data_IF_130118862050
#
_entry.id   IF_130118862050
#
_cell.length_a   1.000
_cell.length_b   1.000
_cell.length_c   1.000
_cell.angle_alpha   90.00
_cell.angle_beta   90.00
_cell.angle_gamma   90.00
#
_symmetry.space_group_name_H-M   'P 1'
#
loop_
_entity.id
_entity.type
_entity.pdbx_description
1 polymer ?
#
# COMPACT_ATOMS: atom_id res chain seq x y z
N UNK A 1 36.98 -44.72 13.90
CA UNK A 1 35.59 -44.55 13.37
C UNK A 1 35.56 -42.98 13.70
N UNK A 2 35.16 -43.11 12.17
CA UNK A 2 35.18 -41.82 11.41
C UNK A 2 33.94 -40.88 12.08
N UNK A 3 34.10 -39.52 13.02
CA UNK A 3 33.38 -38.86 12.98
C UNK A 3 33.25 -38.19 12.12
N UNK A 4 32.01 -38.22 11.04
CA UNK A 4 32.00 -37.36 9.93
C UNK A 4 30.71 -36.60 10.68
N UNK A 5 31.26 -35.24 10.82
CA UNK A 5 30.43 -33.91 11.69
C UNK A 5 29.69 -33.24 10.39
N UNK A 6 28.49 -33.53 9.73
CA UNK A 6 27.89 -33.13 8.78
C UNK A 6 27.48 -31.42 9.06
N UNK A 7 28.15 -30.15 8.71
CA UNK A 7 27.87 -29.33 9.33
C UNK A 7 27.09 -29.07 7.59
N UNK A 8 25.82 -28.40 8.64
CA UNK A 8 24.75 -27.92 8.05
C UNK A 8 24.68 -26.65 7.97
N UNK A 9 25.07 -26.14 6.53
CA UNK A 9 25.38 -24.43 6.44
C UNK A 9 24.58 -24.26 5.68
N UNK A 10 23.05 -23.42 6.49
CA UNK A 10 22.37 -22.71 6.14
C UNK A 10 22.70 -21.92 5.13
N UNK A 11 22.30 -22.16 3.83
CA UNK A 11 22.42 -21.26 3.29
C UNK A 11 21.16 -20.66 2.72
N UNK A 12 21.44 -19.10 3.34
CA UNK A 12 19.56 -18.26 2.67
C UNK A 12 20.13 -18.02 1.11
N UNK A 13 19.13 -18.46 0.25
CA UNK A 13 19.16 -18.10 -0.87
C UNK A 13 19.08 -16.13 -0.56
N UNK A 14 19.73 -15.43 -1.53
CA UNK A 14 19.63 -14.35 -1.48
C UNK A 14 18.68 -13.83 -2.28
N UNK A 15 18.17 -13.00 -2.23
CA UNK A 15 16.83 -12.74 -3.62
C UNK A 15 17.86 -12.80 -4.60
N UNK A 16 18.10 -13.40 -5.35
CA UNK A 16 18.44 -13.40 -7.15
C UNK A 16 17.47 -12.27 -7.77
N UNK A 17 17.96 -11.73 -8.76
CA UNK A 17 16.99 -11.57 -9.92
C UNK A 17 16.41 -12.84 -9.84
N UNK A 18 15.27 -12.81 -10.53
CA UNK A 18 14.31 -14.07 -11.23
C UNK A 18 15.20 -14.17 -12.77
N UNK A 19 15.53 -15.50 -12.60
CA UNK A 19 15.84 -15.77 -14.21
C UNK A 19 14.64 -16.00 -15.13
N UNK A 20 14.95 -15.48 -16.06
CA UNK A 20 13.41 -15.65 -17.60
C UNK A 20 14.39 -16.98 -18.00
N UNK A 21 13.50 -18.05 -18.24
CA UNK A 21 14.43 -19.44 -18.79
C UNK A 21 12.82 -19.81 -19.78
N UNK A 22 13.36 -19.94 -21.05
CA UNK A 22 12.64 -20.45 -21.82
C UNK A 22 12.98 -22.56 -21.59
N UNK A 23 11.99 -23.25 -21.05
CA UNK A 23 12.68 -24.55 -21.02
C UNK A 23 12.63 -25.16 -22.32
N UNK A 24 12.84 -26.11 -22.72
CA UNK A 24 12.64 -26.86 -23.43
C UNK A 24 10.90 -27.47 -23.54
N UNK A 25 10.38 -28.02 -24.55
CA UNK A 25 8.83 -28.30 -24.65
C UNK A 25 7.67 -27.46 -23.79
N UNK A 26 8.19 -26.18 -23.60
CA UNK A 26 7.04 -25.02 -22.99
C UNK A 26 7.08 -23.72 -23.90
N UNK A 27 5.55 -23.47 -24.19
CA UNK A 27 5.57 -22.29 -24.75
C UNK A 27 5.59 -21.09 -24.36
N UNK A 28 6.06 -20.71 -23.23
CA UNK A 28 6.03 -19.35 -22.57
C UNK A 28 7.44 -20.00 -21.56
N UNK A 29 7.32 -18.33 -21.27
CA UNK A 29 8.57 -17.90 -20.39
C UNK A 29 8.66 -18.18 -18.58
N UNK A 30 9.36 -18.78 -18.52
CA UNK A 30 9.50 -18.96 -16.76
C UNK A 30 9.43 -17.46 -15.98
N UNK A 31 9.13 -17.27 -14.99
CA UNK A 31 8.92 -16.40 -14.23
C UNK A 31 9.33 -16.52 -12.37
N UNK A 32 11.16 -16.78 -12.98
CA UNK A 32 12.27 -16.83 -11.74
C UNK A 32 12.18 -18.42 -11.73
N UNK A 33 12.71 -18.97 -10.86
CA UNK A 33 12.87 -20.22 -9.99
C UNK A 33 11.75 -21.10 -10.16
N UNK A 34 11.51 -22.53 -11.14
CA UNK A 34 10.24 -23.28 -10.71
C UNK A 34 9.02 -22.33 -11.43
N UNK A 35 8.89 -21.36 -11.68
CA UNK A 35 8.15 -20.49 -12.07
C UNK A 35 6.99 -19.69 -11.04
N UNK A 36 7.77 -19.55 -10.05
CA UNK A 36 6.85 -19.14 -9.16
C UNK A 36 7.60 -18.11 -8.31
N UNK A 37 8.23 -16.75 -9.09
CA UNK A 37 8.28 -15.91 -8.56
C UNK A 37 7.70 -14.87 -8.34
N UNK A 38 6.42 -14.52 -9.03
CA UNK A 38 4.52 -13.76 -8.96
C UNK A 38 4.60 -14.48 -7.48
N UNK A 39 4.21 -15.70 -7.07
CA UNK A 39 3.96 -16.31 -5.71
C UNK A 39 4.46 -15.61 -4.75
N UNK A 40 5.99 -15.50 -5.28
CA UNK A 40 6.98 -15.43 -3.71
C UNK A 40 6.80 -13.79 -3.26
N UNK A 41 6.59 -12.66 -4.50
CA UNK A 41 5.83 -11.31 -3.82
C UNK A 41 4.91 -11.46 -3.81
N UNK A 42 3.81 -12.26 -4.16
CA UNK A 42 2.53 -12.69 -2.93
C UNK A 42 2.79 -12.84 -1.38
N UNK A 43 3.45 -13.52 -1.69
CA UNK A 43 3.99 -14.38 0.23
C UNK A 43 4.79 -13.02 0.99
N UNK A 44 5.80 -12.25 -0.34
CA UNK A 44 6.44 -11.35 0.85
C UNK A 44 5.20 -10.41 1.30
N UNK A 45 4.17 -9.78 0.11
CA UNK A 45 3.04 -8.81 0.69
C UNK A 45 1.97 -9.81 1.99
N UNK A 46 2.12 -10.70 1.63
CA UNK A 46 0.87 -11.02 2.99
C UNK A 46 1.62 -11.25 4.35
N UNK A 47 2.50 -11.52 4.34
CA UNK A 47 3.71 -12.00 5.59
C UNK A 47 4.45 -10.77 5.91
N UNK A 48 5.19 -9.95 5.64
CA UNK A 48 5.84 -8.24 5.65
C UNK A 48 4.44 -7.70 6.56
N UNK A 49 4.56 -7.25 7.48
CA UNK A 49 3.49 -6.03 7.91
C UNK A 49 3.53 -4.52 7.43
N UNK A 50 4.88 -4.50 7.17
CA UNK A 50 5.27 -2.74 6.58
C UNK A 50 5.23 -2.91 5.26
N UNK A 51 5.69 -3.98 5.14
CA UNK A 51 5.61 -4.27 2.84
C UNK A 51 4.02 -4.27 2.47
N UNK A 52 2.95 -4.98 3.58
CA UNK A 52 1.73 -5.03 3.21
C UNK A 52 1.54 -3.46 3.63
N UNK A 53 1.25 -3.08 4.01
CA UNK A 53 0.77 -1.44 4.80
C UNK A 53 1.05 -0.61 3.99
N UNK A 54 2.48 -0.13 3.26
CA UNK A 54 2.69 0.39 1.79
C UNK A 54 2.23 0.19 0.54
N UNK A 55 2.17 -1.13 0.45
CA UNK A 55 1.65 -1.01 -1.15
C UNK A 55 0.24 -0.64 -0.58
N UNK A 56 -0.88 -1.06 0.48
CA UNK A 56 -1.94 -1.09 0.30
C UNK A 56 -1.82 0.80 0.42
N UNK A 57 -0.91 1.53 1.11
CA UNK A 57 -1.06 2.80 1.14
C UNK A 57 -1.03 3.46 -0.21
N UNK A 58 0.04 3.51 -0.89
CA UNK A 58 -0.13 3.46 -1.92
C UNK A 58 -0.52 3.18 -3.07
N UNK A 59 -1.65 2.07 -2.98
CA UNK A 59 -2.48 1.71 -4.12
C UNK A 59 -3.45 2.66 -3.84
N UNK A 60 -4.01 3.24 -2.55
CA UNK A 60 -5.15 3.62 -2.23
C UNK A 60 -4.96 5.08 -2.75
N UNK A 61 -3.49 5.97 -2.44
CA UNK A 61 -3.14 7.22 -2.65
C UNK A 61 -3.13 7.33 -4.82
N UNK A 62 -2.41 6.30 -5.49
CA UNK A 62 -3.12 6.43 -7.01
C UNK A 62 -4.49 6.15 -6.98
N UNK A 63 -5.11 5.42 -6.12
CA UNK A 63 -6.87 5.07 -6.70
C UNK A 63 -7.53 6.11 -6.38
N UNK A 64 -7.29 7.65 -5.22
CA UNK A 64 -7.30 8.41 -5.33
C UNK A 64 -9.29 8.30 -4.59
N UNK A 65 -10.25 8.73 -5.06
CA UNK A 65 -11.27 8.69 -5.30
C UNK A 65 -12.26 8.08 -6.58
N UNK A 66 -10.87 7.32 -7.32
CA UNK A 66 -11.50 7.14 -8.60
C UNK A 66 -12.16 7.58 -9.31
N UNK A 67 -12.56 7.29 -11.07
CA UNK A 67 -12.96 7.93 -12.34
C UNK A 67 -14.18 8.78 -11.32
N UNK A 68 -15.40 9.84 -11.41
CA UNK A 68 -15.94 9.97 -11.28
C UNK A 68 -17.31 9.16 -11.96
N UNK A 69 -16.96 8.88 -12.87
CA UNK A 69 -18.47 8.32 -14.16
C UNK A 69 -17.56 6.66 -13.99
N UNK A 70 -18.29 5.66 -12.82
CA UNK A 70 -18.23 4.52 -12.71
C UNK A 70 -18.32 3.61 -14.27
N UNK A 71 -19.22 4.17 -14.98
CA UNK A 71 -19.59 2.62 -16.14
C UNK A 71 -19.45 1.66 -15.72
N UNK A 72 -20.28 1.02 -16.81
CA UNK A 72 -20.13 -0.90 -16.69
C UNK A 72 -18.99 -1.30 -17.80
N UNK A 73 -18.10 -1.86 -16.66
CA UNK A 73 -16.21 -2.55 -17.55
C UNK A 73 -16.82 -3.90 -18.06
N UNK A 74 -17.74 -4.66 -17.57
CA UNK A 74 -18.03 -5.89 -17.93
C UNK A 74 -19.36 -6.70 -17.57
N UNK A 75 -20.01 -7.59 -17.91
CA UNK A 75 -21.36 -8.62 -17.79
C UNK A 75 -21.26 -9.11 -16.63
N UNK A 76 -20.57 -9.28 -15.58
CA UNK A 76 -20.37 -9.38 -14.48
C UNK A 76 -21.27 -8.30 -13.20
N UNK A 77 -21.24 -6.97 -13.63
CA UNK A 77 -21.58 -5.85 -13.31
C UNK A 77 -20.26 -5.15 -12.75
N UNK A 78 -18.87 -5.22 -12.75
CA UNK A 78 -17.75 -4.50 -12.24
C UNK A 78 -18.21 -3.33 -13.25
N UNK A 79 -17.80 -2.33 -12.51
CA UNK A 79 -17.49 -1.25 -12.85
C UNK A 79 -16.38 -0.63 -13.29
N UNK A 80 -15.35 0.42 -13.52
CA UNK A 80 -14.62 0.43 -14.21
C UNK A 80 -13.36 1.14 -12.75
N UNK A 81 -14.17 1.27 -11.70
CA UNK A 81 -13.17 1.64 -11.04
C UNK A 81 -12.86 0.20 -9.71
N UNK A 82 -13.90 -0.82 -9.95
CA UNK A 82 -13.46 -2.46 -9.45
C UNK A 82 -12.31 -2.66 -10.33
N UNK A 83 -12.02 -2.69 -11.51
CA UNK A 83 -10.90 -3.14 -12.19
C UNK A 83 -10.07 -2.63 -12.31
N UNK A 84 -9.82 -0.69 -12.21
CA UNK A 84 -9.06 0.44 -12.25
C UNK A 84 -7.99 -0.56 -10.74
N UNK A 85 -9.13 -0.54 -9.61
CA UNK A 85 -8.37 -0.61 -8.19
C UNK A 85 -7.59 -1.93 -8.26
N UNK A 86 -7.76 -2.99 -8.89
CA UNK A 86 -7.28 -3.95 -8.82
C UNK A 86 -5.89 -4.14 -10.02
N UNK A 87 -5.70 -3.32 -11.03
CA UNK A 87 -4.83 -3.02 -11.77
C UNK A 87 -3.48 -2.20 -10.88
N UNK A 88 -4.27 -1.32 -10.39
CA UNK A 88 -3.38 -0.63 -9.20
C UNK A 88 -2.75 -1.46 -8.18
N UNK A 89 -3.31 -2.37 -7.36
CA UNK A 89 -2.62 -2.50 -6.66
C UNK A 89 -1.45 -4.26 -7.25
N UNK A 90 -2.02 -4.59 -8.45
CA UNK A 90 -1.03 -5.17 -9.14
C UNK A 90 0.03 -4.68 -9.62
N UNK A 91 -0.18 -3.80 -9.89
CA UNK A 91 1.05 -2.21 -10.45
C UNK A 91 2.17 -2.54 -9.38
N UNK A 92 1.75 -1.77 -8.10
CA UNK A 92 2.39 -1.52 -7.46
C UNK A 92 3.29 -2.77 -6.27
N UNK A 93 2.49 -4.07 -6.86
CA UNK A 93 2.87 -5.15 -6.23
C UNK A 93 3.92 -5.93 -7.67
N UNK A 94 3.55 -5.90 -8.65
CA UNK A 94 4.26 -6.52 -9.90
C UNK A 94 4.99 -5.22 -10.81
N UNK A 95 4.28 -4.12 -10.98
CA UNK A 95 4.89 -3.17 -11.60
C UNK A 95 5.00 -3.82 -13.04
N UNK A 96 3.47 -4.39 -13.03
CA UNK A 96 2.64 -4.51 -14.87
C UNK A 96 1.48 -5.47 -13.98
N UNK A 97 0.10 -5.27 -15.08
CA UNK A 97 -1.15 -6.06 -14.57
C UNK A 97 -1.61 -6.72 -16.09
N UNK A 98 -2.54 -7.50 -16.22
CA UNK A 98 -3.36 -8.07 -17.28
C UNK A 98 -4.71 -7.62 -17.19
N UNK A 99 -5.23 -7.60 -18.14
CA UNK A 99 -7.08 -7.14 -18.54
C UNK A 99 -7.12 -7.85 -19.43
N UNK A 100 -7.89 -9.25 -19.48
CA UNK A 100 -8.67 -9.98 -20.50
C UNK A 100 -9.62 -8.77 -21.15
N UNK A 101 -9.80 -8.74 -22.58
CA UNK A 101 -10.73 -7.46 -23.38
C UNK A 101 -11.45 -8.39 -24.20
N UNK A 102 -12.35 -8.41 -24.40
CA UNK A 102 -13.52 -9.30 -24.95
C UNK A 102 -14.10 -8.44 -26.03
N UNK A 103 -13.65 -8.78 -27.14
CA UNK A 103 -14.35 -8.42 -28.20
C UNK A 103 -15.81 -8.43 -29.14
N UNK A 104 -16.75 -7.71 -29.42
CA UNK A 104 -17.97 -7.84 -29.74
C UNK A 104 -18.02 -8.19 -31.62
N UNK A 105 -19.13 -8.60 -32.44
CA UNK A 105 -18.88 -8.71 -33.39
C UNK A 105 -18.77 -7.07 -34.34
N UNK A 106 -19.08 -6.59 -33.43
CA UNK A 106 -18.46 -4.40 -34.19
C UNK A 106 -17.17 -4.46 -34.25
N UNK A 107 -16.33 -5.25 -33.57
CA UNK A 107 -14.94 -4.60 -33.26
C UNK A 107 -15.25 -3.59 -32.13
N UNK A 108 -15.61 -3.60 -31.43
CA UNK A 108 -15.97 -3.06 -30.26
C UNK A 108 -15.95 -3.52 -28.91
N UNK A 109 -15.15 -3.07 -28.00
CA UNK A 109 -14.73 -4.13 -26.92
C UNK A 109 -16.32 -4.13 -26.21
N UNK A 110 -16.69 -5.26 -26.09
CA UNK A 110 -17.69 -6.11 -25.00
C UNK A 110 -17.71 -5.55 -23.64
N UNK A 111 -16.47 -6.23 -22.98
CA UNK A 111 -15.94 -6.52 -21.63
C UNK A 111 -14.86 -6.32 -21.16
N UNK A 112 -14.00 -5.87 -20.12
CA UNK A 112 -12.77 -5.72 -19.46
C UNK A 112 -12.72 -6.49 -18.22
N UNK A 113 -11.78 -7.68 -17.78
CA UNK A 113 -11.65 -8.45 -16.73
C UNK A 113 -10.23 -7.86 -16.36
N UNK A 114 -10.25 -8.17 -15.11
CA UNK A 114 -8.78 -8.05 -14.38
C UNK A 114 -8.47 -9.16 -14.54
N UNK A 115 -7.33 -9.59 -14.72
CA UNK A 115 -6.62 -11.04 -13.97
C UNK A 115 -5.31 -10.68 -13.38
N UNK A 116 -5.53 -11.87 -12.38
CA UNK A 116 -4.38 -11.89 -11.43
C UNK A 116 -2.83 -12.00 -12.02
N UNK A 117 -1.92 -10.88 -11.43
CA UNK A 117 -0.89 -11.08 -12.15
C UNK A 117 -0.12 -12.14 -12.34
N UNK A 118 -0.20 -13.49 -10.71
CA UNK A 118 0.53 -14.47 -11.00
C UNK A 118 -0.11 -15.66 -11.50
N UNK A 119 -1.00 -15.57 -12.60
CA UNK A 119 -1.63 -16.69 -13.19
C UNK A 119 -1.25 -16.24 -14.71
N UNK A 120 -0.90 -15.52 -14.75
CA UNK A 120 -0.41 -15.36 -16.27
C UNK A 120 1.04 -15.61 -16.86
N UNK A 121 1.67 -15.73 -17.83
CA UNK A 121 2.56 -16.04 -18.49
C UNK A 121 2.73 -15.90 -19.48
N UNK A 122 3.87 -15.29 -20.13
CA UNK A 122 4.53 -14.53 -21.49
C UNK A 122 4.89 -15.34 -22.20
N UNK A 123 4.61 -15.41 -24.03
CA UNK A 123 5.41 -16.23 -24.98
C UNK A 123 6.60 -15.16 -25.29
N UNK A 124 7.51 -16.05 -25.76
CA UNK A 124 8.77 -15.31 -26.17
C UNK A 124 8.57 -14.00 -26.99
N UNK A 125 7.71 -13.89 -27.90
CA UNK A 125 7.01 -12.89 -28.79
C UNK A 125 6.29 -12.46 -28.37
N UNK A 126 5.57 -12.28 -27.00
CA UNK A 126 4.88 -11.65 -25.88
C UNK A 126 3.45 -11.39 -27.47
N UNK A 127 3.15 -12.57 -27.76
CA UNK A 127 1.75 -12.38 -29.01
C UNK A 127 0.62 -13.28 -28.68
N UNK A 128 1.24 -14.48 -27.36
CA UNK A 128 0.31 -15.50 -26.61
C UNK A 128 0.83 -15.08 -25.03
N UNK A 129 -0.10 -15.09 -24.33
CA UNK A 129 -0.77 -15.35 -23.30
C UNK A 129 -1.12 -16.68 -22.58
N UNK A 130 -0.19 -17.20 -21.61
CA UNK A 130 -1.05 -18.65 -20.60
C UNK A 130 -1.51 -18.10 -19.45
N UNK A 131 -3.03 -18.73 -19.67
CA UNK A 131 -3.85 -18.14 -17.97
C UNK A 131 -4.27 -19.60 -17.46
N UNK A 132 -3.41 -19.92 -16.31
CA UNK A 132 -3.66 -20.75 -15.54
C UNK A 132 -4.13 -20.35 -14.13
N UNK A 133 -5.03 -21.30 -12.73
CA UNK A 133 -4.78 -21.07 -11.95
C UNK A 133 -3.34 -21.06 -10.56
N UNK A 134 -3.32 -21.98 -11.18
CA UNK A 134 -1.30 -22.90 -10.44
C UNK A 134 -0.81 -23.67 -11.03
N UNK A 135 0.40 -22.79 -11.10
CA UNK A 135 1.80 -23.04 -12.13
C UNK A 135 2.45 -23.98 -11.43
N UNK A 136 2.03 -24.45 -10.44
CA UNK A 136 2.30 -25.78 -9.26
C UNK A 136 1.68 -27.03 -9.87
N UNK A 137 0.53 -27.16 -9.97
CA UNK A 137 0.01 -27.97 -10.36
C UNK A 137 0.24 -28.13 -12.34
N UNK A 138 0.27 -29.45 -12.30
CA UNK A 138 1.01 -30.14 -13.33
C UNK A 138 0.11 -30.94 -14.16
N UNK A 139 -1.23 -30.90 -13.74
CA UNK A 139 -2.62 -31.65 -14.22
C UNK A 139 -3.47 -30.58 -14.73
N UNK A 140 -3.03 -28.88 -14.57
CA UNK A 140 -4.42 -27.71 -14.95
C UNK A 140 -3.70 -27.64 -16.46
N UNK A 141 -4.04 -27.58 -17.10
CA UNK A 141 -3.99 -26.97 -18.73
C UNK A 141 -3.85 -25.41 -19.02
N UNK A 142 -3.09 -24.49 -19.29
CA UNK A 142 -2.69 -23.52 -19.32
C UNK A 142 -4.09 -23.03 -20.38
N UNK A 143 -4.40 -22.08 -19.92
CA UNK A 143 -5.50 -21.37 -21.16
C UNK A 143 -4.84 -20.39 -22.17
N UNK A 144 -5.01 -20.64 -23.61
CA UNK A 144 -3.86 -19.55 -24.60
C UNK A 144 -5.00 -18.32 -24.94
N UNK A 145 -4.23 -16.96 -24.85
CA UNK A 145 -5.13 -16.51 -25.52
C UNK A 145 -4.05 -15.45 -26.12
N UNK A 146 -4.37 -14.99 -27.26
CA UNK A 146 -3.88 -13.84 -28.27
C UNK A 146 -3.27 -12.36 -27.41
N UNK A 147 -2.15 -11.91 -27.80
CA UNK A 147 -2.43 -10.33 -27.24
C UNK A 147 -3.33 -9.53 -27.78
N UNK A 148 -3.33 -8.27 -26.78
CA UNK A 148 -4.38 -7.25 -27.24
C UNK A 148 -4.00 -6.53 -28.99
N UNK A 149 -4.54 -6.30 -29.78
CA UNK A 149 -4.59 -6.22 -31.14
C UNK A 149 -5.67 -5.36 -31.51
N UNK A 150 -5.83 -3.66 -31.88
CA UNK A 150 -6.74 -3.02 -31.89
C UNK A 150 -6.89 -3.04 -33.21
N UNK A 151 -6.20 -3.70 -34.17
CA UNK A 151 -6.35 -3.88 -35.53
C UNK A 151 -6.99 -5.30 -36.20
N UNK A 152 -6.89 -6.36 -35.18
CA UNK A 152 -7.66 -7.14 -35.05
C UNK A 152 -8.60 -7.48 -34.08
N UNK A 153 -9.58 -6.68 -34.19
CA UNK A 153 -10.73 -6.72 -32.75
C UNK A 153 -11.87 -7.79 -32.88
N UNK A 154 -10.84 -8.87 -32.49
CA UNK A 154 -11.52 -10.46 -32.32
C UNK A 154 -11.91 -11.27 -30.90
N UNK A 155 -12.63 -12.10 -30.34
CA UNK A 155 -12.56 -13.03 -29.63
C UNK A 155 -12.30 -12.03 -28.47
N UNK A 156 -11.31 -12.67 -27.53
CA UNK A 156 -10.76 -12.90 -26.16
C UNK A 156 -9.53 -12.73 -26.44
N UNK A 157 -8.84 -11.52 -25.89
CA UNK A 157 -7.24 -10.83 -25.78
C UNK A 157 -6.80 -10.35 -24.49
N UNK A 158 -5.37 -10.37 -24.30
CA UNK A 158 -5.31 -9.96 -22.91
C UNK A 158 -3.93 -9.09 -23.07
N UNK A 159 -4.56 -7.95 -22.81
CA UNK A 159 -4.07 -6.67 -22.60
C UNK A 159 -3.08 -6.41 -21.71
N UNK A 160 -1.44 -6.37 -21.97
CA UNK A 160 -0.13 -5.94 -20.86
C UNK A 160 0.17 -4.98 -20.83
N UNK A 161 0.21 -4.54 -19.81
CA UNK A 161 0.89 -2.92 -18.98
C UNK A 161 2.39 -3.70 -18.36
N UNK A 162 3.58 -3.67 -18.34
CA UNK A 162 4.73 -3.71 -17.78
C UNK A 162 5.17 -2.46 -17.78
N UNK A 163 6.16 -2.01 -17.06
CA UNK A 163 6.64 -0.74 -16.60
C UNK A 163 8.11 -1.04 -16.92
N UNK A 164 8.99 -0.51 -18.04
CA UNK A 164 10.16 -0.26 -18.66
C UNK A 164 10.80 -0.69 -17.08
N UNK A 165 12.28 -2.02 -17.49
CA UNK A 165 13.17 -2.05 -16.64
C UNK A 165 14.23 -2.68 -17.72
N UNK A 166 15.34 -2.09 -17.83
CA UNK A 166 16.54 -2.37 -18.81
C UNK A 166 16.90 -4.09 -17.95
N UNK A 167 16.55 -4.17 -16.76
CA UNK A 167 17.22 -5.57 -16.67
C UNK A 167 16.14 -6.93 -17.40
N UNK A 168 15.15 -6.39 -17.22
CA UNK A 168 13.81 -7.83 -17.56
C UNK A 168 13.10 -7.34 -18.76
N UNK A 169 12.86 -8.34 -19.89
CA UNK A 169 12.93 -8.49 -21.13
C UNK A 169 10.92 -8.98 -21.07
N UNK A 170 11.04 -9.72 -20.62
CA UNK A 170 9.38 -10.39 -20.46
C UNK A 170 8.55 -10.34 -19.39
N UNK A 171 9.15 -9.92 -18.04
CA UNK A 171 8.23 -9.83 -16.88
C UNK A 171 9.00 -8.21 -16.41
N UNK A 172 7.99 -7.54 -15.61
CA UNK A 172 8.36 -6.13 -15.00
C UNK A 172 9.29 -6.90 -13.51
N UNK A 173 9.68 -6.07 -12.86
CA UNK A 173 10.32 -6.26 -11.60
C UNK A 173 9.69 -5.08 -10.66
N UNK A 174 9.60 -5.16 -9.41
CA UNK A 174 8.67 -4.62 -8.50
C UNK A 174 9.49 -3.45 -8.09
N UNK A 175 9.15 -1.75 -7.92
CA UNK A 175 10.22 -0.68 -8.06
C UNK A 175 10.67 -1.31 -5.91
N UNK A 176 10.38 -2.17 -5.26
CA UNK A 176 10.85 -2.56 -4.42
C UNK A 176 12.00 -3.86 -4.07
N UNK A 177 12.44 -4.00 -5.51
CA UNK A 177 13.03 -5.32 -5.56
C UNK A 177 14.35 -5.08 -4.90
N UNK A 178 15.13 -3.74 -4.45
CA UNK A 178 16.13 -3.73 -4.10
C UNK A 178 16.44 -4.03 -2.50
N UNK A 179 15.13 -3.99 -2.30
CA UNK A 179 15.00 -4.33 -0.61
C UNK A 179 14.17 -5.49 -0.15
N UNK A 180 14.07 -6.35 -1.57
CA UNK A 180 13.58 -7.61 -0.81
C UNK A 180 14.10 -8.68 0.12
N UNK A 181 15.13 -8.64 0.56
CA UNK A 181 16.15 -9.40 1.47
C UNK A 181 15.66 -8.50 3.14
N UNK A 182 15.40 -7.16 3.53
CA UNK A 182 14.95 -6.68 4.27
C UNK A 182 13.48 -6.85 4.53
N UNK A 183 12.37 -7.15 3.33
CA UNK A 183 11.16 -7.62 3.66
C UNK A 183 11.00 -8.96 4.28
N UNK A 184 11.92 -10.24 3.82
CA UNK A 184 12.67 -11.26 4.71
C UNK A 184 12.74 -11.54 5.93
N UNK A 185 13.76 -10.58 5.69
CA UNK A 185 14.18 -10.04 7.56
C UNK A 185 12.85 -9.41 8.50
N UNK A 186 12.11 -8.59 7.77
CA UNK A 186 10.80 -8.31 8.84
C UNK A 186 9.93 -9.48 8.65
N UNK A 187 9.83 -10.60 8.25
CA UNK A 187 9.03 -11.46 8.24
C UNK A 187 9.76 -12.74 9.52
N UNK A 188 11.05 -12.35 9.27
CA UNK A 188 12.12 -13.68 10.22
C UNK A 188 11.91 -13.11 11.50
N UNK A 189 12.07 -11.40 11.51
CA UNK A 189 12.03 -10.76 12.89
C UNK A 189 10.62 -10.66 13.57
N UNK A 190 9.54 -10.99 12.61
CA UNK A 190 8.33 -11.20 13.49
C UNK A 190 7.66 -12.51 14.21
N UNK A 191 8.62 -13.86 13.05
CA UNK A 191 8.54 -15.13 13.33
C UNK A 191 9.64 -15.39 14.56
N UNK A 192 10.95 -14.51 14.80
CA UNK A 192 11.49 -14.62 15.80
C UNK A 192 10.83 -14.03 16.69
N UNK A 193 10.17 -13.05 17.30
CA UNK A 193 9.37 -12.52 18.50
C UNK A 193 8.46 -13.33 18.50
N UNK A 194 7.12 -14.07 17.95
CA UNK A 194 6.11 -14.76 18.33
C UNK A 194 6.86 -15.83 18.69
N UNK A 195 7.99 -16.58 18.29
CA UNK A 195 8.59 -17.57 18.79
C UNK A 195 8.96 -17.66 20.11
N UNK A 196 9.74 -16.17 20.60
CA UNK A 196 10.11 -16.40 21.62
C UNK A 196 8.64 -15.55 22.59
N UNK A 197 7.77 -14.88 22.52
CA UNK A 197 6.44 -14.73 23.05
C UNK A 197 5.88 -16.27 23.77
N UNK A 198 5.85 -17.43 22.30
CA UNK A 198 5.40 -18.83 22.23
C UNK A 198 6.37 -19.65 23.70
N UNK A 199 8.17 -18.95 23.78
CA UNK A 199 8.53 -19.64 25.23
C UNK A 199 8.58 -19.08 25.96
N UNK A 200 7.53 -18.28 26.30
CA UNK A 200 8.09 -16.78 27.56
C UNK A 200 8.88 -16.73 28.11
N UNK A 201 10.11 -16.04 27.01
CA UNK A 201 11.15 -15.67 27.31
C UNK A 201 11.98 -16.53 27.55
N UNK A 202 12.12 -18.13 27.88
CA UNK A 202 13.03 -18.98 28.41
C UNK A 202 13.71 -19.36 27.94
N UNK A 203 15.19 -19.55 28.07
CA UNK A 203 16.22 -19.96 27.07
C UNK A 203 16.06 -21.50 27.37
N UNK A 204 16.64 -21.94 26.15
CA UNK A 204 16.54 -23.17 26.38
C UNK A 204 17.53 -24.19 27.17
N UNK A 205 17.19 -25.34 28.04
CA UNK A 205 17.27 -26.15 29.26
C UNK A 205 17.97 -26.83 28.51
N UNK A 206 19.41 -26.78 29.36
CA UNK A 206 19.91 -28.61 29.30
C UNK A 206 19.76 -29.11 30.12
N UNK A 207 19.66 -30.63 30.15
CA UNK A 207 19.14 -31.43 30.74
C UNK A 207 20.20 -32.63 30.89
N UNK A 208 21.21 -32.42 31.80
CA UNK A 208 21.61 -33.52 31.86
C UNK A 208 21.35 -34.89 32.84
N UNK A 209 21.10 -36.25 32.45
CA UNK A 209 20.67 -37.37 32.76
C UNK A 209 21.85 -38.06 33.11
N UNK A 210 22.81 -37.85 34.30
CA UNK A 210 23.84 -38.89 35.17
C UNK A 210 23.81 -40.14 35.59
N UNK A 211 22.78 -40.83 34.28
CA UNK A 211 22.21 -42.13 35.29
C UNK A 211 22.71 -43.22 34.14
N UNK A 212 23.60 -42.96 33.48
CA UNK A 212 23.75 -43.47 32.48
C UNK A 212 22.99 -44.16 31.15
N UNK A 213 23.31 -44.44 29.99
CA UNK A 213 22.78 -44.19 28.53
C UNK A 213 21.50 -45.47 28.80
N UNK A 214 20.70 -45.44 28.33
CA UNK A 214 19.10 -46.42 28.43
C UNK A 214 19.71 -47.62 27.19
N UNK A 215 19.91 -48.90 27.83
CA UNK A 215 20.74 -49.59 26.54
C UNK A 215 19.56 -50.00 25.80
N UNK A 216 18.36 -49.18 25.73
CA UNK A 216 17.58 -49.51 25.08
C UNK A 216 16.91 -48.51 24.19
N UNK A 217 16.91 -48.21 22.58
CA UNK A 217 16.33 -47.02 22.26
C UNK A 217 14.83 -46.82 22.55
N UNK A 218 13.89 -47.84 22.88
CA UNK A 218 12.68 -47.65 23.20
C UNK A 218 12.86 -46.95 24.62
N UNK A 219 13.37 -47.50 25.53
CA UNK A 219 13.21 -46.65 26.85
C UNK A 219 13.68 -45.12 26.79
N UNK A 220 14.98 -44.87 25.82
CA UNK A 220 15.42 -43.24 25.51
C UNK A 220 14.37 -42.83 24.95
N UNK A 221 13.67 -43.39 24.52
CA UNK A 221 12.05 -42.40 23.57
C UNK A 221 11.42 -42.04 24.26
N UNK A 222 11.11 -43.17 25.71
CA UNK A 222 10.25 -42.95 26.65
C UNK A 222 10.39 -41.90 27.23
N UNK A 223 12.00 -41.89 28.24
CA UNK A 223 12.48 -41.07 29.08
C UNK A 223 12.71 -39.69 28.17
N UNK A 224 12.67 -39.66 26.93
CA UNK A 224 12.95 -38.07 25.80
C UNK A 224 11.71 -37.84 26.01
N UNK A 225 10.59 -38.52 25.66
CA UNK A 225 9.13 -37.99 26.09
C UNK A 225 8.40 -37.94 27.01
N UNK A 226 8.92 -38.82 28.41
CA UNK A 226 8.28 -38.19 29.03
C UNK A 226 9.26 -37.05 30.19
N UNK A 227 10.51 -36.90 29.85
CA UNK A 227 10.60 -35.24 29.88
C UNK A 227 10.07 -33.98 29.10
N UNK A 228 10.10 -34.55 27.84
CA UNK A 228 9.65 -33.69 26.93
C UNK A 228 8.07 -33.09 27.28
N UNK A 229 7.46 -34.16 27.66
CA UNK A 229 6.03 -33.65 28.29
C UNK A 229 5.75 -32.79 29.97
N UNK A 230 6.38 -33.01 30.64
CA UNK A 230 7.39 -32.31 31.60
C UNK A 230 7.39 -31.00 31.47
N UNK A 231 8.47 -30.61 30.71
CA UNK A 231 9.32 -29.77 30.48
C UNK A 231 8.68 -28.32 29.36
N UNK A 232 7.53 -29.46 27.92
CA UNK A 232 7.74 -28.81 27.21
C UNK A 232 6.38 -27.96 27.08
N UNK A 233 5.05 -28.63 27.84
CA UNK A 233 3.99 -28.15 27.79
C UNK A 233 2.99 -27.98 26.53
N UNK A 234 1.83 -27.29 26.58
CA UNK A 234 1.73 -27.77 24.81
C UNK A 234 2.41 -25.97 23.84
N UNK A 235 3.46 -25.67 24.38
CA UNK A 235 4.08 -24.74 23.88
C UNK A 235 5.46 -24.42 24.32
N UNK A 236 6.41 -25.49 23.65
CA UNK A 236 7.26 -26.05 23.01
C UNK A 236 8.58 -25.55 23.58
N UNK A 237 9.38 -25.66 24.84
CA UNK A 237 10.71 -24.93 25.14
C UNK A 237 11.48 -25.91 24.93
N UNK A 238 12.77 -25.51 24.05
CA UNK A 238 13.56 -26.60 23.40
C UNK A 238 14.58 -26.86 24.44
N UNK A 239 14.33 -28.16 24.93
CA UNK A 239 15.01 -29.18 26.13
C UNK A 239 16.38 -29.44 24.80
N UNK A 240 17.61 -29.24 25.57
CA UNK A 240 18.51 -30.32 24.63
C UNK A 240 18.55 -31.71 26.26
N UNK A 241 18.29 -32.70 25.66
CA UNK A 241 18.24 -33.86 26.93
C UNK A 241 19.60 -35.04 26.74
N UNK A 242 20.73 -34.97 27.17
CA UNK A 242 21.86 -35.80 27.42
C UNK A 242 21.95 -36.62 28.39
N UNK A 243 22.12 -37.89 27.72
CA UNK A 243 22.81 -39.25 28.94
C UNK A 243 23.73 -39.06 29.08
N UNK A 244 24.87 -39.33 29.99
CA UNK A 244 25.87 -39.52 30.39
C UNK A 244 26.30 -40.65 31.47
N UNK A 245 27.60 -41.56 31.10
CA UNK A 245 27.56 -42.43 31.90
C UNK A 245 27.99 -41.96 33.46
N UNK A 246 28.41 -40.71 33.49
CA UNK A 246 28.40 -40.31 34.91
C UNK A 246 28.55 -39.00 35.27
N UNK A 247 29.61 -38.14 36.23
CA UNK A 247 28.86 -36.57 36.80
C UNK A 247 30.31 -35.86 35.63
N UNK A 248 31.34 -37.10 36.20
CA UNK A 248 32.84 -36.42 35.31
C UNK A 248 32.63 -36.71 33.93
N UNK A 249 32.03 -37.13 33.41
CA UNK A 249 31.37 -36.88 31.71
C UNK A 249 30.51 -36.01 31.41
N UNK A 250 30.17 -35.30 32.56
CA UNK A 250 28.96 -34.29 31.75
C UNK A 250 29.82 -33.20 30.61
N UNK A 251 28.26 -32.99 29.67
CA UNK A 251 29.03 -32.01 28.78
C UNK A 251 29.05 -30.65 29.52
N UNK A 252 30.05 -30.07 29.19
CA UNK A 252 30.31 -28.75 29.61
C UNK A 252 29.68 -28.12 28.38
N UNK A 253 28.81 -27.10 29.04
CA UNK A 253 28.05 -26.29 28.12
C UNK A 253 28.49 -25.15 27.97
N UNK A 254 29.52 -25.29 27.28
CA UNK A 254 30.50 -24.42 26.34
C UNK A 254 29.33 -23.16 25.83
N UNK A 255 28.90 -21.86 25.80
CA UNK A 255 28.19 -21.12 25.34
C UNK A 255 28.97 -20.39 24.13
N UNK A 256 28.59 -21.08 23.11
CA UNK A 256 28.73 -20.75 22.13
C UNK A 256 28.17 -19.75 21.78
N UNK A 257 28.83 -18.72 22.05
CA UNK A 257 28.33 -16.79 21.99
C UNK A 257 26.65 -17.28 21.69
N UNK A 258 25.61 -17.14 22.50
CA UNK A 258 24.72 -16.64 22.37
C UNK A 258 24.98 -14.85 21.87
N UNK A 259 24.75 -14.85 21.16
CA UNK A 259 25.08 -12.88 20.33
C UNK A 259 23.64 -13.06 21.21
N UNK A 260 23.77 -12.35 22.72
CA UNK A 260 22.54 -11.94 23.97
C UNK A 260 22.63 -10.51 22.61
N UNK A 261 21.85 -10.62 21.64
CA UNK A 261 21.23 -9.06 21.44
C UNK A 261 20.14 -8.65 22.32
N UNK A 262 21.29 -7.93 22.91
CA UNK A 262 20.32 -7.02 24.40
C UNK A 262 19.00 -6.24 23.19
N UNK A 263 17.98 -6.02 24.09
CA UNK A 263 17.04 -5.32 23.98
C UNK A 263 17.21 -4.05 22.84
N UNK A 264 18.27 -3.31 23.08
CA UNK A 264 18.90 -2.26 22.17
C UNK A 264 19.28 -2.42 21.13
N UNK A 265 20.51 -3.91 21.00
CA UNK A 265 20.91 -4.40 19.63
C UNK A 265 19.07 -4.82 18.32
N UNK A 266 18.06 -5.37 19.32
CA UNK A 266 17.18 -5.66 18.48
C UNK A 266 16.19 -4.76 17.93
N UNK A 267 16.33 -3.80 19.17
CA UNK A 267 15.74 -2.37 18.62
C UNK A 267 16.06 -1.41 17.34
N UNK A 268 17.41 -1.58 17.36
CA UNK A 268 18.58 -1.19 15.93
C UNK A 268 18.24 -1.82 15.04
N UNK A 269 17.98 -3.17 14.77
CA UNK A 269 17.98 -4.10 13.98
C UNK A 269 16.73 -3.84 13.64
N UNK A 270 15.89 -4.39 13.90
CA UNK A 270 14.32 -3.90 13.55
C UNK A 270 13.97 -2.06 13.05
N UNK A 271 14.68 -1.08 13.54
CA UNK A 271 14.55 0.35 13.02
C UNK A 271 15.71 0.09 11.65
N UNK A 272 16.50 -0.62 11.46
CA UNK A 272 17.14 -0.36 10.14
C UNK A 272 16.48 -1.08 9.35
N UNK A 273 15.96 -2.37 9.34
CA UNK A 273 15.16 -3.21 8.63
C UNK A 273 13.93 -2.11 7.94
N UNK A 274 13.74 -1.34 8.99
CA UNK A 274 12.78 -0.55 8.70
C UNK A 274 12.51 0.60 7.54
N UNK A 275 14.08 1.07 8.30
CA UNK A 275 14.46 2.30 7.31
C UNK A 275 15.03 1.26 5.97
N UNK A 276 15.41 0.82 5.60
CA UNK A 276 16.14 0.10 4.35
C UNK A 276 14.56 -0.17 3.91
N UNK A 277 13.42 -0.65 4.15
CA UNK A 277 12.10 -1.17 3.51
C UNK A 277 11.72 0.33 3.31
N UNK A 278 11.56 1.29 4.11
CA UNK A 278 11.06 2.59 3.74
C UNK A 278 11.75 2.99 1.83
N UNK A 279 13.21 3.18 1.92
CA UNK A 279 14.21 3.76 1.06
C UNK A 279 13.23 2.84 -0.24
N UNK A 280 13.96 1.58 -0.21
CA UNK A 280 13.20 0.46 -1.02
C UNK A 280 11.89 1.00 -1.66
N UNK A 281 11.03 1.25 -0.95
CA UNK A 281 9.71 1.62 -1.63
C UNK A 281 9.42 3.34 -1.55
N UNK A 282 10.76 4.34 -1.79
CA UNK A 282 10.67 5.52 -2.13
C UNK A 282 9.31 6.15 -1.12
N UNK A 283 9.63 6.23 0.32
CA UNK A 283 8.39 6.68 0.83
C UNK A 283 9.00 8.02 1.36
N UNK A 284 8.41 8.97 1.02
CA UNK A 284 8.89 10.26 1.36
C UNK A 284 8.60 10.53 2.80
N UNK A 285 7.82 10.55 3.62
CA UNK A 285 7.03 10.18 5.05
C UNK A 285 6.92 9.17 5.66
N UNK A 286 7.20 7.73 6.68
CA UNK A 286 6.53 7.21 7.20
C UNK A 286 5.14 8.04 7.24
N UNK A 287 4.99 8.59 8.63
CA UNK A 287 3.30 9.41 8.70
C UNK A 287 2.14 9.40 7.42
N UNK A 288 2.63 9.85 6.24
CA UNK A 288 1.95 9.24 5.20
C UNK A 288 1.30 8.09 5.18
N UNK A 289 1.96 6.94 5.67
CA UNK A 289 1.46 5.39 5.72
C UNK A 289 1.27 5.11 6.93
N UNK A 290 0.64 5.98 7.55
CA UNK A 290 -0.13 5.57 8.92
C UNK A 290 0.82 5.52 10.47
N UNK A 291 2.62 5.41 10.19
CA UNK A 291 3.39 4.91 10.79
C UNK A 291 3.78 6.03 11.61
N UNK A 292 3.86 6.06 13.28
CA UNK A 292 4.87 7.26 13.85
C UNK A 292 5.87 6.86 13.87
N UNK A 293 7.09 7.74 13.60
CA UNK A 293 8.16 7.58 13.98
C UNK A 293 8.87 8.58 15.68
N UNK A 294 9.30 8.00 16.19
CA UNK A 294 10.16 8.98 17.18
C UNK A 294 10.64 10.33 16.98
N UNK A 295 10.44 10.95 17.31
CA UNK A 295 11.09 12.45 17.15
C UNK A 295 10.84 13.10 15.97
N UNK A 296 9.51 12.71 15.23
CA UNK A 296 8.24 13.46 14.82
C UNK A 296 7.35 14.02 15.09
N UNK A 297 7.45 15.22 15.16
CA UNK A 297 6.36 16.22 15.56
C UNK A 297 4.83 15.94 14.83
N UNK A 298 4.98 15.07 13.72
CA UNK A 298 3.39 14.81 13.03
C UNK A 298 2.69 16.04 12.71
N UNK A 299 3.15 17.39 12.54
CA UNK A 299 2.53 18.42 12.25
C UNK A 299 1.68 18.17 11.01
N UNK A 300 0.83 18.88 11.24
CA UNK A 300 -0.21 18.97 9.96
C UNK A 300 0.72 19.25 8.71
N UNK A 301 1.36 20.48 8.89
CA UNK A 301 2.18 21.17 7.82
C UNK A 301 3.16 19.98 7.14
N UNK A 302 4.03 19.50 8.37
CA UNK A 302 4.69 18.38 7.36
C UNK A 302 4.20 17.10 6.78
N UNK A 303 3.01 16.38 7.52
CA UNK A 303 2.13 15.57 6.15
C UNK A 303 1.46 15.86 4.83
N UNK A 304 1.24 17.74 5.01
CA UNK A 304 0.85 18.16 3.83
C UNK A 304 1.42 18.43 2.91
N UNK A 305 3.41 18.48 3.37
CA UNK A 305 4.15 18.84 2.26
C UNK A 305 4.74 17.61 2.07
N UNK A 306 4.94 16.42 2.73
CA UNK A 306 5.22 15.04 2.63
C UNK A 306 4.44 14.54 1.71
N UNK A 307 2.94 15.03 1.50
CA UNK A 307 2.07 14.53 0.22
C UNK A 307 1.98 14.82 -0.60
N UNK A 308 2.57 16.41 -0.54
CA UNK A 308 2.50 17.17 -1.68
C UNK A 308 3.73 16.63 -3.01
N UNK A 309 4.80 16.85 -1.99
CA UNK A 309 6.28 15.84 -2.72
C UNK A 309 5.81 14.65 -3.61
N UNK A 310 5.29 13.51 -2.94
CA UNK A 310 4.59 12.34 -3.01
C UNK A 310 3.67 12.30 -4.13
N UNK A 311 2.67 13.27 -4.17
CA UNK A 311 1.71 13.42 -4.95
C UNK A 311 2.49 14.06 -6.12
N UNK A 312 3.56 14.98 -6.34
CA UNK A 312 4.02 15.13 -7.64
C UNK A 312 5.23 14.41 -8.31
N UNK A 313 5.83 13.90 -7.17
CA UNK A 313 6.81 12.18 -7.71
C UNK A 313 6.65 11.37 -8.05
N UNK A 314 5.24 10.74 -7.75
CA UNK A 314 4.84 8.96 -7.42
C UNK A 314 3.50 9.39 -8.07
N UNK A 315 2.30 9.74 -7.13
CA UNK A 315 1.07 9.55 -7.89
C UNK A 315 0.44 9.82 -9.12
N UNK A 316 0.58 11.33 -9.75
CA UNK A 316 0.32 11.93 -10.63
C UNK A 316 0.96 11.43 -11.82
N UNK A 317 2.42 11.02 -11.97
CA UNK A 317 2.34 9.90 -13.16
C UNK A 317 2.25 8.94 -12.99
N UNK A 318 1.35 8.12 -11.87
CA UNK A 318 0.76 7.11 -11.84
C UNK A 318 -0.43 6.85 -12.53
N UNK A 319 -1.62 8.09 -12.48
CA UNK A 319 -2.45 8.22 -12.92
C UNK A 319 -2.72 8.53 -14.06
N UNK A 320 -1.60 9.55 -14.76
CA UNK A 320 -1.86 9.60 -15.91
C UNK A 320 -1.38 8.26 -16.92
N UNK A 321 -0.84 7.42 -16.31
CA UNK A 321 -0.60 5.99 -17.31
C UNK A 321 -2.12 5.40 -17.29
N UNK A 322 -2.70 5.48 -15.88
CA UNK A 322 -3.96 4.39 -16.03
C UNK A 322 -4.93 5.77 -16.39
N UNK A 323 -5.35 6.88 -16.57
CA UNK A 323 -6.02 7.34 -17.13
C UNK A 323 -6.11 7.56 -19.02
N UNK A 324 -4.66 7.53 -19.33
CA UNK A 324 -4.68 7.11 -20.40
C UNK A 324 -5.26 5.94 -21.08
N UNK A 325 -4.61 4.80 -20.52
CA UNK A 325 -4.96 3.30 -20.89
C UNK A 325 -6.59 2.83 -20.56
N UNK A 326 -7.01 3.46 -19.51
CA UNK A 326 -8.30 3.36 -19.57
C UNK A 326 -9.61 4.16 -20.34
N UNK A 327 -9.08 5.44 -20.50
CA UNK A 327 -9.43 6.16 -21.55
C UNK A 327 -10.21 5.56 -22.85
N UNK A 328 -8.59 5.01 -23.37
CA UNK A 328 -8.32 4.81 -24.58
C UNK A 328 -9.12 3.15 -24.80
N UNK A 329 -9.38 2.56 -23.96
CA UNK A 329 -9.92 1.18 -23.47
C UNK A 329 -11.35 1.43 -23.23
N UNK A 330 -11.85 2.97 -22.85
CA UNK A 330 -13.27 2.91 -22.97
C UNK A 330 -14.01 3.75 -24.39
N UNK A 331 -12.96 4.30 -25.10
CA UNK A 331 -13.12 4.39 -26.18
C UNK A 331 -13.28 3.61 -27.17
N UNK A 332 -12.95 2.44 -27.08
CA UNK A 332 -12.94 1.28 -28.28
C UNK A 332 -14.17 0.65 -27.81
N UNK A 333 -14.55 0.92 -26.73
CA UNK A 333 -15.80 0.26 -26.14
C UNK A 333 -16.90 0.83 -26.93
N UNK A 334 -16.88 2.05 -27.26
CA UNK A 334 -17.41 3.41 -27.74
C UNK A 334 -18.21 3.89 -27.17
N UNK A 335 -17.85 4.11 -25.79
CA UNK A 335 -18.14 5.12 -24.81
C UNK A 335 -17.65 6.28 -24.94
N UNK A 336 -18.13 7.79 -24.94
CA UNK A 336 -17.10 8.64 -25.25
C UNK A 336 -16.78 9.11 -24.13
N UNK A 337 -15.97 9.75 -23.22
CA UNK A 337 -15.40 11.04 -22.46
C UNK A 337 -13.98 10.36 -21.75
N UNK A 338 -13.17 11.01 -21.36
CA UNK A 338 -12.14 11.16 -20.72
C UNK A 338 -12.52 9.80 -19.16
N UNK A 339 -11.40 8.89 -18.69
CA UNK A 339 -11.11 9.00 -17.61
C UNK A 339 -9.93 9.57 -16.73
N UNK A 340 -10.34 10.34 -15.68
CA UNK A 340 -9.56 11.18 -15.10
C UNK A 340 -9.46 10.43 -13.53
N UNK A 341 -8.73 10.07 -12.74
CA UNK A 341 -8.34 9.52 -10.84
C UNK A 341 -8.85 10.87 -10.63
N UNK A 342 -9.61 11.17 -9.55
CA UNK A 342 -9.68 11.63 -8.91
C UNK A 342 -8.99 12.17 -7.62
N UNK A 343 -7.70 13.09 -7.16
CA UNK A 343 -7.27 13.07 -6.15
C UNK A 343 -7.82 13.04 -5.09
N UNK A 344 -7.45 12.57 -3.71
CA UNK A 344 -7.55 12.48 -2.67
C UNK A 344 -6.60 13.07 -2.16
N UNK A 345 -7.09 14.25 -1.22
CA UNK A 345 -5.96 14.86 -0.33
C UNK A 345 -5.43 13.99 0.73
N UNK A 346 -5.04 13.81 1.90
CA UNK A 346 -4.99 12.97 3.19
C UNK A 346 -5.62 14.15 4.14
N UNK A 347 -5.36 15.46 4.40
CA UNK A 347 -5.51 16.23 4.87
C UNK A 347 -6.75 17.62 4.13
N UNK A 348 -8.06 17.81 4.38
CA UNK A 348 -8.38 18.78 4.34
C UNK A 348 -7.80 20.21 4.86
N UNK A 349 -8.08 21.03 3.06
CA UNK A 349 -7.23 22.41 3.96
C UNK A 349 -8.59 23.08 5.07
N UNK A 350 -8.20 23.12 5.98
CA UNK A 350 -8.52 23.89 6.71
C UNK A 350 -8.51 25.46 6.75
N UNK A 351 -8.90 26.04 6.81
CA UNK A 351 -8.63 27.54 6.51
C UNK A 351 -9.02 28.00 8.18
N UNK A 352 -7.80 28.80 8.63
CA UNK A 352 -8.19 29.41 9.77
C UNK A 352 -9.00 30.31 9.39
N UNK A 353 -9.15 30.77 11.45
CA UNK A 353 -10.70 31.33 10.74
C UNK A 353 -10.07 32.89 10.52
N UNK A 354 -8.97 33.42 10.38
CA UNK A 354 -8.13 34.38 9.96
C UNK A 354 -8.43 34.60 8.76
N UNK A 355 -8.35 33.62 8.19
CA UNK A 355 -7.87 33.48 6.59
C UNK A 355 -9.55 33.29 5.86
N UNK A 356 -10.49 32.89 6.75
CA UNK A 356 -11.73 32.82 6.02
C UNK A 356 -12.44 34.19 6.34
N UNK A 357 -12.04 34.79 7.46
CA UNK A 357 -12.59 36.18 7.61
C UNK A 357 -11.64 37.27 7.15
N UNK A 358 -11.11 36.96 5.87
CA UNK A 358 -10.31 38.04 5.42
C UNK A 358 -10.02 37.80 3.63
N UNK A 359 -10.67 36.76 3.40
CA UNK A 359 -10.88 36.33 2.16
C UNK A 359 -12.00 35.80 1.65
N UNK A 360 -12.97 35.19 2.05
CA UNK A 360 -14.19 34.70 2.12
C UNK A 360 -14.80 35.88 2.36
N UNK A 361 -16.68 35.93 1.29
CA UNK A 361 -17.60 36.41 1.99
C UNK A 361 -18.23 35.29 2.87
N UNK A 362 -19.59 35.64 3.66
CA UNK A 362 -20.08 35.17 4.59
C UNK A 362 -20.64 33.84 3.81
N UNK A 363 -21.24 34.30 2.48
CA UNK A 363 -21.76 32.87 1.76
C UNK A 363 -21.21 32.55 1.45
N UNK A 364 -19.81 32.54 1.07
CA UNK A 364 -18.76 31.35 0.57
C UNK A 364 -18.26 30.34 1.44
N UNK A 365 -17.94 30.86 2.88
CA UNK A 365 -17.95 30.21 4.06
C UNK A 365 -18.81 29.31 3.96
N UNK A 366 -20.48 29.56 4.34
CA UNK A 366 -21.56 28.71 4.34
C UNK A 366 -21.81 27.73 3.35
N UNK A 367 -21.17 28.06 1.82
CA UNK A 367 -21.06 27.01 0.85
C UNK A 367 -20.04 25.46 1.29
N UNK A 368 -18.76 26.06 1.85
CA UNK A 368 -18.13 25.12 1.92
C UNK A 368 -17.98 24.76 3.38
N UNK A 369 -19.09 24.98 4.55
CA UNK A 369 -19.80 24.20 5.45
C UNK A 369 -20.71 23.46 5.21
N UNK A 370 -21.48 23.09 3.67
CA UNK A 370 -22.22 22.26 2.94
C UNK A 370 -23.62 22.98 3.65
N UNK A 371 -23.65 24.63 3.87
CA UNK A 371 -24.79 25.23 4.10
C UNK A 371 -26.02 26.12 3.09
N UNK A 372 -26.91 26.10 2.94
CA UNK A 372 -27.30 26.94 1.91
C UNK A 372 -27.09 28.43 2.37
N UNK A 373 -26.73 29.28 1.31
CA UNK A 373 -26.73 30.97 1.38
C UNK A 373 -27.33 31.16 1.98
N UNK A 374 -26.97 32.41 2.83
CA UNK A 374 -28.35 33.26 3.80
C UNK A 374 -29.00 33.97 2.15
N UNK A 375 -30.39 33.81 2.36
CA UNK A 375 -31.64 34.54 1.62
C UNK A 375 -30.41 36.16 1.47
N UNK A 376 -30.09 36.77 0.78
CA UNK A 376 -29.94 38.13 0.60
C UNK A 376 -31.19 38.76 0.81
N UNK A 377 -31.50 39.23 2.10
CA UNK A 377 -32.41 40.19 2.45
C UNK A 377 -31.44 41.73 1.57
N UNK A 378 -31.69 42.20 0.73
CA UNK A 378 -31.46 43.31 -0.41
C UNK A 378 -31.16 44.81 0.74
N UNK A 379 -30.17 44.72 1.56
CA UNK A 379 -29.95 45.94 2.38
C UNK A 379 -30.40 47.02 1.84
N UNK A 380 -31.39 47.75 2.41
CA UNK A 380 -31.60 48.69 2.37
C UNK A 380 -30.63 50.02 1.88
N UNK A 381 -30.82 51.37 1.38
CA UNK A 381 -29.38 52.14 0.98
C UNK A 381 -29.45 52.28 2.21
N UNK A 382 -29.93 52.73 3.37
CA UNK A 382 -29.69 53.65 4.40
C UNK A 382 -28.54 52.12 5.37
N UNK A 383 -29.07 51.10 4.87
CA UNK A 383 -28.15 50.14 5.88
C UNK A 383 -26.97 49.61 5.16
N UNK A 384 -26.34 49.81 4.09
CA UNK A 384 -25.09 50.21 3.30
C UNK A 384 -24.98 51.26 3.63
N UNK A 385 -25.33 52.56 3.85
CA UNK A 385 -24.34 53.76 4.29
C UNK A 385 -24.25 53.23 5.49
N UNK A 386 -24.91 52.95 6.82
CA UNK A 386 -24.88 52.63 7.91
C UNK A 386 -23.49 51.50 8.68
N UNK A 387 -23.16 50.78 6.97
CA UNK A 387 -22.50 49.69 7.63
C UNK A 387 -21.25 50.22 6.63
N UNK A 388 -20.80 50.85 5.74
CA UNK A 388 -19.85 51.85 5.37
C UNK A 388 -19.26 52.93 6.41
N UNK A 389 -20.28 53.89 7.03
CA UNK A 389 -19.95 54.66 8.25
C UNK A 389 -19.05 53.77 8.96
N UNK A 390 -19.89 52.97 9.60
CA UNK A 390 -19.31 51.97 10.02
C UNK A 390 -17.69 51.22 10.21
N UNK A 391 -17.43 51.38 8.72
CA UNK A 391 -16.23 50.78 8.21
C UNK A 391 -15.40 51.54 8.42
N UNK A 392 -15.46 53.84 8.37
CA UNK A 392 -14.57 54.12 8.91
C UNK A 392 -13.65 54.12 10.13
N UNK A 393 -12.60 54.69 10.31
CA UNK A 393 -12.46 55.27 11.41
C UNK A 393 -12.78 56.32 12.21
N UNK A 394 -12.79 56.38 13.59
CA UNK A 394 -13.85 57.13 14.08
C UNK A 394 -14.31 58.39 14.08
N UNK A 395 -12.75 59.17 13.53
CA UNK A 395 -12.64 60.62 13.45
C UNK A 395 -12.76 60.89 11.45
N UNK A 396 -12.65 59.67 11.01
CA UNK A 396 -13.42 60.05 9.44
C UNK A 396 -14.91 60.30 9.53
N UNK A 397 -15.40 58.79 10.38
CA UNK A 397 -17.31 58.38 10.54
C UNK A 397 -17.94 60.01 11.25
N UNK A 398 -17.28 60.50 12.12
CA UNK A 398 -17.31 61.56 12.35
C UNK A 398 -17.82 62.83 12.00
N UNK A 399 -16.61 62.70 11.39
CA UNK A 399 -16.75 63.82 10.04
C UNK A 399 -17.57 63.65 8.78
N UNK A 400 -17.92 62.14 8.20
CA UNK A 400 -18.60 62.24 7.33
C UNK A 400 -20.59 62.41 7.84
N UNK A 401 -20.43 62.26 9.37
CA UNK A 401 -21.82 62.14 9.74
C UNK A 401 -21.99 63.87 9.92
N UNK A 402 -20.87 64.62 10.46
CA UNK A 402 -21.16 66.13 10.30
C UNK A 402 -21.55 67.11 9.24
N UNK A 403 -21.13 66.23 7.92
CA UNK A 403 -21.47 66.58 6.29
C UNK A 403 -22.92 66.07 6.16
N UNK A 404 -23.73 65.21 6.52
CA UNK A 404 -24.81 64.83 6.64
C UNK A 404 -26.12 65.62 6.81
N UNK A 405 -27.25 65.71 6.34
CA UNK A 405 -28.32 66.97 6.90
C UNK A 405 -29.19 65.92 7.92
N UNK A 406 -29.72 66.46 8.00
CA UNK A 406 -30.79 66.17 9.83
C UNK A 406 -31.47 64.90 9.23
N UNK A 407 -31.99 65.15 7.81
CA UNK A 407 -33.32 64.19 7.47
C UNK A 407 -32.59 62.48 6.82
N UNK A 408 -31.11 62.99 6.25
CA UNK A 408 -30.11 61.92 5.58
C UNK A 408 -29.71 61.16 7.88
N UNK A 409 -29.40 61.67 8.56
CA UNK A 409 -29.31 61.16 9.74
C UNK A 409 -30.42 60.25 10.30
N UNK A 410 -31.50 60.55 10.40
CA UNK A 410 -32.55 60.45 10.79
C UNK A 410 -33.29 58.94 9.92
N UNK A 411 -33.14 59.10 8.76
CA UNK A 411 -33.30 57.86 7.64
C UNK A 411 -32.00 56.80 7.79
N UNK A 412 -30.90 56.67 8.18
CA UNK A 412 -29.93 56.12 8.87
C UNK A 412 -30.34 55.41 10.18
N UNK A 413 -30.75 56.27 10.83
CA UNK A 413 -31.53 55.76 12.21
C UNK A 413 -32.86 55.08 12.11
N UNK A 414 -33.38 54.70 10.72
CA UNK A 414 -34.31 54.47 10.48
C UNK A 414 -36.09 55.06 10.97
N UNK A 415 -35.67 56.24 11.33
CA UNK A 415 -36.73 57.50 11.41
C UNK A 415 -37.07 58.24 10.35
N UNK A 416 -38.30 58.16 10.40
CA UNK A 416 -38.83 59.63 9.42
C UNK A 416 -38.71 60.74 9.04
N UNK A 417 -38.14 60.93 8.10
CA UNK A 417 -37.57 62.48 8.06
C UNK A 417 -38.71 63.71 8.72
N UNK A 418 -38.37 64.37 8.85
CA UNK A 418 -39.09 65.67 9.56
C UNK A 418 -40.21 66.40 8.77
N UNK A 419 -39.70 66.79 7.84
CA UNK A 419 -40.96 67.25 6.90
C UNK A 419 -42.08 66.23 6.54
N UNK A 420 -42.24 65.15 6.48
CA UNK A 420 -43.74 64.46 5.98
C UNK A 420 -44.19 64.24 7.22
N UNK A 421 -44.02 64.85 8.37
CA UNK A 421 -45.37 65.04 9.54
C UNK A 421 -46.35 66.02 9.38
N UNK A 422 -47.30 65.67 8.77
CA UNK A 422 -48.79 66.52 8.58
C UNK A 422 -49.81 65.49 9.01
#
# INVERSE_FOLDING_TARGET
MDNTYQHITLQFDQAKQPKFEEKKGKNYIEFGKNNNYPNYLLDLFNESPKHSAIVKSKSNYVFGSGFEDKGVANTLGENWNDVLRRCILDDELYRGYYLQVIWNRLGKISDVFHIEFHKVRVSKDLQTFYVKNDWMDMREKAREYPAFNQLNPTGSQIFYYKEYNPSSEYYPLPSYFACLNYLEADIQISRHILGNANRQWVSSKLVNLNNGDPLNEEKRGEVEKGLLKKFTGSEGQRVVIMFNKSKENSAEIVDLGTTQLTKEDFTNVNNLVQQEIYAGHQIVSPSLMGVKTEGQLGGRTEIRDAYEIFNNTYIKNRQINFNNIFTNLRNLKGEQGEFVIQPVEPLKFEFTEAIMSQNLTKDEIRQLMGREEMDSQVKTQAQIINDNINSLSPLVASKVLESMSPDEIRSLAGLVPKDVAV
#
